data_IF_283189935012
#
_entry.id   IF_283189935012
#
_cell.length_a   1.000
_cell.length_b   1.000
_cell.length_c   1.000
_cell.angle_alpha   90.00
_cell.angle_beta   90.00
_cell.angle_gamma   90.00
#
_symmetry.space_group_name_H-M   'P 1'
#
loop_
_entity.id
_entity.type
_entity.pdbx_description
1 polymer ?
#
# COMPACT_ATOMS: atom_id res chain seq x y z
N UNK A 1 13.35 7.57 9.82
CA UNK A 1 12.59 8.75 10.34
C UNK A 1 11.29 7.51 11.07
N UNK A 2 10.72 8.37 12.34
CA UNK A 2 9.61 7.80 13.08
C UNK A 2 8.12 7.38 12.25
N UNK A 3 7.81 6.09 11.95
CA UNK A 3 6.54 6.43 11.03
C UNK A 3 5.14 6.02 12.71
N UNK A 4 4.72 6.90 12.27
CA UNK A 4 3.13 7.27 13.04
C UNK A 4 1.87 6.56 12.06
N UNK A 5 0.88 5.60 12.37
CA UNK A 5 -0.43 5.88 11.76
C UNK A 5 -0.86 7.16 11.58
N UNK A 6 -1.22 7.26 10.02
CA UNK A 6 -1.98 8.29 9.67
C UNK A 6 -3.20 8.80 10.33
N UNK A 7 -3.95 9.60 10.83
CA UNK A 7 -5.04 9.72 11.94
C UNK A 7 -5.90 10.33 10.32
N UNK A 8 -5.46 10.58 9.26
CA UNK A 8 -5.91 11.17 8.02
C UNK A 8 -7.43 9.80 7.57
N UNK A 9 -6.93 8.54 7.74
CA UNK A 9 -7.66 6.85 7.32
C UNK A 9 -7.99 6.13 8.33
N UNK A 10 -8.45 5.19 8.18
CA UNK A 10 -8.79 4.26 8.78
C UNK A 10 -9.59 3.20 7.78
N UNK A 11 -9.42 1.67 8.62
CA UNK A 11 -10.16 0.71 7.21
C UNK A 11 -11.29 0.60 7.75
N UNK A 12 -12.02 0.35 6.63
CA UNK A 12 -13.47 -0.07 6.68
C UNK A 12 -13.73 -1.47 5.63
N UNK A 13 -14.67 -2.16 5.70
CA UNK A 13 -14.67 -3.57 4.51
C UNK A 13 -16.08 -2.57 3.89
N UNK A 14 -15.60 -3.35 2.45
CA UNK A 14 -16.56 -3.08 1.15
C UNK A 14 -17.12 -4.60 1.19
N UNK A 15 -18.29 -4.34 0.13
CA UNK A 15 -19.14 -5.18 -0.01
C UNK A 15 -17.87 -6.30 -1.21
N UNK A 16 -17.80 -5.67 -2.11
CA UNK A 16 -16.99 -6.55 -3.30
C UNK A 16 -15.63 -6.37 -2.94
N UNK A 17 -14.67 -6.15 -2.54
CA UNK A 17 -13.03 -5.95 -2.20
C UNK A 17 -12.42 -6.06 -0.97
N UNK A 18 -13.08 -6.47 -0.13
CA UNK A 18 -12.74 -6.68 1.29
C UNK A 18 -12.61 -5.79 2.46
N UNK A 19 -11.31 -5.16 2.60
CA UNK A 19 -10.80 -4.28 3.59
C UNK A 19 -10.10 -3.14 2.65
N UNK A 20 -10.58 -2.13 2.94
CA UNK A 20 -10.23 -0.65 2.49
C UNK A 20 -9.58 0.19 3.11
N UNK A 21 -9.01 1.55 2.88
CA UNK A 21 -8.49 2.18 2.98
C UNK A 21 -9.63 3.64 3.13
N UNK A 22 -10.25 4.23 4.24
CA UNK A 22 -11.29 5.08 3.60
C UNK A 22 -10.54 6.52 4.40
N UNK A 23 -10.57 7.78 3.93
CA UNK A 23 -10.29 8.93 4.56
C UNK A 23 -11.68 9.34 5.76
N UNK A 24 -11.06 9.68 6.43
CA UNK A 24 -12.05 10.48 7.80
C UNK A 24 -11.88 12.00 7.61
N UNK A 25 -11.04 12.25 7.25
CA UNK A 25 -11.52 13.91 6.91
C UNK A 25 -10.48 14.42 5.35
N UNK A 26 -11.07 15.07 5.29
CA UNK A 26 -10.63 16.16 3.51
C UNK A 26 -9.06 16.39 3.71
N UNK A 27 -8.80 15.59 2.65
CA UNK A 27 -7.22 15.41 2.34
C UNK A 27 -6.85 15.87 1.04
N UNK A 28 -6.28 17.22 1.06
CA UNK A 28 -6.06 18.13 0.05
C UNK A 28 -5.25 17.28 -0.78
N UNK A 29 -5.40 17.50 -2.79
CA UNK A 29 -4.31 17.16 -3.78
C UNK A 29 -2.67 17.71 -2.85
N UNK A 30 -1.54 16.57 -3.44
CA UNK A 30 -0.43 15.81 -2.89
C UNK A 30 -0.07 15.82 -1.46
N UNK A 31 -0.94 15.85 -0.83
CA UNK A 31 -0.95 15.07 0.98
C UNK A 31 -0.71 13.85 0.94
N UNK A 32 0.43 13.85 1.46
CA UNK A 32 1.29 12.62 1.74
C UNK A 32 0.14 11.92 3.17
N UNK A 33 -0.34 10.91 2.55
CA UNK A 33 -1.59 10.50 3.35
C UNK A 33 -0.96 9.17 4.33
N UNK A 34 -0.08 8.52 3.88
CA UNK A 34 0.71 7.41 5.21
C UNK A 34 2.15 7.40 4.42
N UNK A 35 2.99 7.02 5.56
CA UNK A 35 4.60 6.29 5.15
C UNK A 35 4.47 5.12 5.84
N UNK A 36 4.15 4.00 4.53
CA UNK A 36 4.44 2.91 5.25
C UNK A 36 5.74 2.42 4.83
N UNK A 37 6.79 1.47 6.13
CA UNK A 37 7.77 0.87 5.89
C UNK A 37 7.51 -0.33 4.88
N UNK A 38 8.51 -0.90 4.20
CA UNK A 38 7.90 -2.35 3.35
C UNK A 38 8.91 -3.35 4.19
N UNK A 39 8.41 -4.75 4.06
CA UNK A 39 9.28 -5.65 4.39
C UNK A 39 9.37 -6.42 2.75
N UNK A 40 10.77 -6.31 2.20
CA UNK A 40 11.10 -6.75 1.04
C UNK A 40 11.52 -8.27 1.53
N UNK A 41 11.14 -9.51 0.17
CA UNK A 41 11.21 -10.23 -0.09
C UNK A 41 11.16 -10.57 -1.26
N UNK A 42 12.40 -12.20 -1.44
CA UNK A 42 12.69 -12.50 -2.58
C UNK A 42 10.86 -12.93 -3.70
N UNK A 43 11.31 -12.44 -4.72
CA UNK A 43 10.13 -13.35 -5.49
C UNK A 43 9.22 -14.34 -5.68
N UNK A 44 10.30 -14.91 -5.86
CA UNK A 44 10.34 -16.83 -5.97
C UNK A 44 9.57 -16.96 -4.45
N UNK A 45 10.32 -16.36 -3.20
CA UNK A 45 9.26 -17.15 -2.33
C UNK A 45 7.56 -16.77 -1.99
N UNK A 46 7.09 -15.63 -2.91
CA UNK A 46 5.71 -15.13 -2.33
C UNK A 46 5.01 -15.47 -3.95
N UNK A 47 5.75 -15.17 -5.34
CA UNK A 47 4.69 -15.22 -6.43
C UNK A 47 5.24 -16.41 -7.14
N UNK A 48 5.52 -17.71 -6.27
CA UNK A 48 5.68 -18.97 -6.80
C UNK A 48 4.13 -19.62 -7.51
N UNK A 49 4.36 -20.11 -8.31
CA UNK A 49 2.86 -20.16 -9.18
C UNK A 49 2.67 -21.87 -8.90
N UNK A 50 3.34 -22.50 -8.16
CA UNK A 50 3.56 -24.07 -7.52
C UNK A 50 2.61 -23.84 -6.13
N UNK A 51 3.02 -22.41 -5.13
CA UNK A 51 1.76 -22.23 -3.94
C UNK A 51 1.46 -20.93 -4.13
N UNK A 52 0.44 -20.76 -4.68
CA UNK A 52 -0.77 -19.58 -4.23
C UNK A 52 -0.56 -19.24 -2.90
N UNK A 53 0.01 -18.83 -2.87
CA UNK A 53 0.52 -17.47 -1.16
C UNK A 53 -0.64 -16.69 -1.33
N UNK A 54 -0.82 -16.50 -0.10
CA UNK A 54 -2.07 -15.50 -0.17
C UNK A 54 -0.85 -14.32 0.13
N UNK A 55 0.02 -13.76 0.13
CA UNK A 55 0.86 -12.84 -0.08
C UNK A 55 0.86 -11.97 -1.17
N UNK A 56 1.10 -12.91 -2.16
CA UNK A 56 1.13 -12.49 -3.43
C UNK A 56 -0.11 -11.42 -3.94
N UNK A 57 -1.74 -11.27 -3.17
CA UNK A 57 -2.36 -10.51 -3.63
C UNK A 57 -2.17 -9.23 -2.69
N UNK A 58 -0.97 -8.87 -2.15
CA UNK A 58 -0.48 -7.77 -1.37
C UNK A 58 0.44 -7.36 -1.35
N UNK A 59 1.01 -8.05 -2.14
CA UNK A 59 2.79 -7.22 -2.66
C UNK A 59 2.62 -6.34 -3.77
N UNK A 60 3.97 -5.63 -4.06
CA UNK A 60 3.98 -4.53 -4.71
C UNK A 60 5.41 -5.23 -5.42
N UNK A 61 5.87 -4.97 -6.90
CA UNK A 61 6.95 -5.09 -7.12
C UNK A 61 8.18 -4.22 -6.45
N UNK A 62 9.25 -4.67 -6.07
CA UNK A 62 10.19 -3.65 -5.61
C UNK A 62 11.67 -3.61 -5.97
N UNK A 63 11.81 -4.61 -6.95
CA UNK A 63 13.23 -4.83 -7.86
C UNK A 63 12.26 -6.25 -8.98
N UNK A 64 13.38 -5.98 -9.77
CA UNK A 64 13.34 -7.50 -10.62
C UNK A 64 13.44 -8.94 -9.85
N UNK A 65 13.72 -9.41 -9.04
CA UNK A 65 14.13 -10.06 -8.63
C UNK A 65 13.14 -9.86 -7.10
N UNK A 66 12.64 -8.97 -6.33
CA UNK A 66 12.00 -8.52 -5.00
C UNK A 66 10.53 -8.05 -5.02
N UNK A 67 9.83 -8.70 -4.60
CA UNK A 67 8.89 -8.19 -4.21
C UNK A 67 8.38 -7.31 -2.65
N UNK A 68 7.51 -6.54 -2.42
CA UNK A 68 7.51 -5.92 -1.14
C UNK A 68 6.11 -6.05 -0.42
N UNK A 69 5.77 -6.17 0.64
CA UNK A 69 4.62 -5.78 1.08
C UNK A 69 4.83 -4.61 1.92
N UNK A 70 3.85 -3.93 2.09
CA UNK A 70 3.65 -2.48 2.76
C UNK A 70 3.18 -2.77 4.02
N UNK A 71 4.09 -1.87 4.81
CA UNK A 71 3.37 -2.56 6.47
C UNK A 71 2.12 -1.34 6.50
N UNK A 72 1.99 -1.01 7.67
CA UNK A 72 0.79 0.08 8.25
C UNK A 72 -0.49 -0.66 7.17
N UNK A 73 -1.36 0.39 6.36
CA UNK A 73 -2.55 0.48 5.69
C UNK A 73 -1.60 0.09 4.21
N UNK A 74 -0.37 0.25 3.73
CA UNK A 74 -0.24 0.38 2.91
C UNK A 74 -0.67 -0.65 1.24
N UNK A 75 -0.37 -1.83 2.22
CA UNK A 75 -1.22 -3.13 1.43
C UNK A 75 -2.84 -3.26 1.11
N UNK A 76 -3.52 -2.41 2.01
CA UNK A 76 -5.20 -2.64 2.15
C UNK A 76 -5.36 -1.63 0.78
N UNK A 77 -4.79 -0.58 0.14
CA UNK A 77 -5.10 -0.11 -0.48
C UNK A 77 -5.53 -0.63 -1.69
N UNK A 78 -7.45 -0.65 -2.09
CA UNK A 78 -7.14 -0.88 -3.39
C UNK A 78 -7.73 -0.53 -4.41
N UNK A 79 -7.14 -1.39 -5.77
CA UNK A 79 -7.06 -0.79 -6.96
C UNK A 79 -8.06 -0.12 -7.36
N UNK A 80 -8.11 0.38 -8.45
CA UNK A 80 -8.61 1.39 -8.59
C UNK A 80 -8.60 1.85 -10.18
N UNK A 81 -9.30 1.80 -11.58
CA UNK A 81 -8.73 2.59 -13.43
C UNK A 81 -9.70 3.93 -12.97
N UNK A 82 -10.14 4.79 -11.50
CA UNK A 82 -9.33 5.83 -11.50
C UNK A 82 -9.04 6.51 -10.32
N UNK A 83 -8.02 6.36 -9.90
CA UNK A 83 -7.53 6.46 -8.81
C UNK A 83 -7.30 7.73 -7.92
N UNK A 84 -7.59 8.12 -6.23
CA UNK A 84 -7.61 9.09 -5.28
C UNK A 84 -6.40 9.24 -5.09
N UNK A 85 -5.91 8.00 -4.84
CA UNK A 85 -4.29 7.96 -4.70
C UNK A 85 -3.56 7.64 -5.47
N UNK A 86 -1.91 7.97 -5.48
CA UNK A 86 -0.60 7.24 -5.50
C UNK A 86 0.03 6.12 -4.91
N UNK A 87 1.40 5.89 -4.94
CA UNK A 87 2.60 5.61 -3.87
C UNK A 87 3.77 5.64 -4.67
N UNK A 88 4.70 6.01 -3.80
CA UNK A 88 6.15 6.33 -4.36
C UNK A 88 6.77 5.44 -3.11
N UNK A 89 8.28 4.99 -4.14
CA UNK A 89 8.87 4.43 -3.07
C UNK A 89 10.37 5.46 -3.07
N UNK A 90 10.49 5.25 -1.69
CA UNK A 90 10.96 6.10 -1.56
C UNK A 90 12.76 5.48 -0.14
N UNK A 91 13.44 6.21 -0.19
CA UNK A 91 15.22 5.36 0.43
C UNK A 91 14.51 4.80 1.51
N UNK A 92 15.61 4.20 2.13
CA UNK A 92 15.06 3.75 3.39
C UNK A 92 13.58 2.73 3.83
N UNK A 93 13.17 1.81 2.39
CA UNK A 93 12.70 0.56 2.36
C UNK A 93 10.75 1.04 2.82
N UNK A 94 10.39 2.38 2.53
CA UNK A 94 9.34 3.18 2.48
C UNK A 94 8.78 3.13 1.76
N UNK A 95 7.53 3.13 1.39
CA UNK A 95 6.25 3.48 0.56
C UNK A 95 5.54 4.50 0.93
N UNK A 96 5.49 5.54 0.23
CA UNK A 96 4.91 6.93 0.63
C UNK A 96 3.15 6.76 -0.07
N UNK A 97 2.31 7.03 0.56
CA UNK A 97 0.90 7.22 -0.12
C UNK A 97 0.59 8.47 -0.60
N UNK A 98 0.50 8.92 -1.53
CA UNK A 98 -0.02 10.64 -1.84
C UNK A 98 -1.50 10.69 -2.63
N UNK A 99 -2.60 11.93 -1.87
CA UNK A 99 -3.27 12.33 -2.56
C UNK A 99 -3.18 12.67 -4.12
N UNK A 100 -3.46 11.79 -4.96
CA UNK A 100 -3.65 12.56 -6.72
C UNK A 100 -4.68 14.00 -6.84
N UNK A 101 -5.99 14.13 -6.16
CA UNK A 101 -6.80 14.79 -6.18
C UNK A 101 -7.90 15.14 -4.81
N UNK A 102 -8.52 16.52 -4.77
CA UNK A 102 -9.05 16.66 -3.72
C UNK A 102 -9.92 15.41 -3.17
#
# INVERSE_FOLDING_TARGET
MPTRQSPMIEIRRTRSKGRGVFATQFIPRDTVIEIAPVLVLPAGEVLDDTIESVLSHYVFEWTKKTVAVALGYGSLYNHSYTPNARYEDRPGQIKAYIAVRD
#
